data_IF_063535795200
#
_entry.id   IF_063535795200
#
_cell.length_a   1.000
_cell.length_b   1.000
_cell.length_c   1.000
_cell.angle_alpha   90.00
_cell.angle_beta   90.00
_cell.angle_gamma   90.00
#
_symmetry.space_group_name_H-M   'P 1'
#
loop_
_entity.id
_entity.type
_entity.pdbx_description
1 polymer ?
#
# COMPACT_ATOMS: atom_id res chain seq x y z
N UNK A 1 12.92 4.98 12.53
CA UNK A 1 12.16 4.75 11.23
C UNK A 1 10.62 4.38 12.14
N UNK A 2 9.66 4.82 11.28
CA UNK A 2 8.60 4.28 11.81
C UNK A 2 8.60 2.82 11.21
N UNK A 3 8.15 1.97 12.70
CA UNK A 3 8.11 0.72 12.22
C UNK A 3 6.20 0.30 12.75
N UNK A 4 5.95 -0.68 11.04
CA UNK A 4 4.87 -0.74 11.66
C UNK A 4 4.55 -2.50 12.14
N UNK A 5 3.91 -3.17 12.88
CA UNK A 5 3.39 -4.48 13.50
C UNK A 5 3.18 -4.81 12.00
N UNK A 6 3.87 -6.56 12.06
CA UNK A 6 3.95 -7.26 10.90
C UNK A 6 2.37 -7.66 10.41
N UNK A 7 1.00 -7.30 11.13
CA UNK A 7 -0.61 -6.98 10.86
C UNK A 7 -0.46 -5.86 9.61
N UNK A 8 0.34 -5.37 9.50
CA UNK A 8 -0.11 -4.06 9.08
C UNK A 8 0.04 -3.68 7.14
N UNK A 9 -0.97 -4.06 6.56
CA UNK A 9 -1.52 -3.99 5.38
C UNK A 9 -0.73 -2.63 4.94
N UNK A 10 -0.10 -2.53 3.72
CA UNK A 10 0.06 -1.18 2.87
C UNK A 10 -0.84 -1.35 1.75
N UNK A 11 -1.49 -0.27 1.78
CA UNK A 11 -2.20 0.02 0.44
C UNK A 11 -1.65 1.02 -0.59
N UNK A 12 -1.45 0.50 -1.71
CA UNK A 12 -0.62 1.20 -2.98
C UNK A 12 -1.92 2.03 -3.61
N UNK A 13 -2.49 3.14 -3.52
CA UNK A 13 -3.39 3.74 -4.30
C UNK A 13 -3.25 3.56 -5.94
N UNK A 14 -4.43 3.19 -6.60
CA UNK A 14 -3.80 3.00 -8.35
C UNK A 14 -4.45 4.67 -8.81
N UNK A 15 -3.63 4.90 -10.04
CA UNK A 15 -3.74 5.57 -10.56
C UNK A 15 -3.28 7.21 -9.83
N UNK A 16 -3.37 8.30 -10.42
CA UNK A 16 -3.25 9.44 -9.56
C UNK A 16 -3.86 10.14 -8.86
N UNK A 17 -3.49 10.72 -7.66
CA UNK A 17 -4.32 11.53 -6.74
C UNK A 17 -3.26 12.83 -6.55
N UNK A 18 -4.45 13.97 -6.35
CA UNK A 18 -4.39 15.57 -6.18
C UNK A 18 -3.72 15.58 -4.62
N UNK A 19 -1.78 15.99 -4.91
CA UNK A 19 -1.30 15.84 -3.86
C UNK A 19 -1.32 17.17 -2.67
N UNK A 20 -2.34 18.20 -3.52
CA UNK A 20 -3.23 19.04 -2.52
C UNK A 20 -3.85 18.66 -1.44
N UNK A 21 -4.15 17.35 -1.14
CA UNK A 21 -4.88 17.07 0.06
C UNK A 21 -3.78 16.55 0.89
N UNK A 22 -4.97 17.12 2.36
CA UNK A 22 -4.31 16.79 3.48
C UNK A 22 -4.92 15.74 3.84
N UNK A 23 -5.08 15.81 5.74
CA UNK A 23 -5.56 14.69 6.29
C UNK A 23 -7.34 14.34 6.11
N UNK A 24 -7.66 15.67 5.65
CA UNK A 24 -9.32 14.95 5.36
C UNK A 24 -9.74 14.21 4.02
N UNK A 25 -8.83 15.49 3.45
CA UNK A 25 -8.89 15.17 1.93
C UNK A 25 -8.28 13.17 1.52
N UNK A 26 -7.24 13.16 2.05
CA UNK A 26 -6.46 11.74 2.18
C UNK A 26 -7.58 10.64 2.92
N UNK A 27 -7.88 10.96 3.93
CA UNK A 27 -8.94 10.26 4.22
C UNK A 27 -10.08 10.09 3.80
N UNK A 28 -10.55 10.88 3.07
CA UNK A 28 -11.68 10.39 2.19
C UNK A 28 -11.20 9.53 1.02
N UNK A 29 -10.55 10.07 0.47
CA UNK A 29 -9.98 8.78 -0.40
C UNK A 29 -9.48 7.39 0.00
N UNK A 30 -8.83 7.47 1.11
CA UNK A 30 -9.00 5.92 1.20
C UNK A 30 -10.20 5.23 1.91
N UNK A 31 -10.93 5.91 2.52
CA UNK A 31 -12.59 5.21 2.65
C UNK A 31 -13.23 5.53 0.99
N UNK A 32 -13.40 6.37 0.59
CA UNK A 32 -14.55 6.32 -0.48
C UNK A 32 -14.47 5.60 -1.40
N UNK A 33 -12.78 5.51 -2.07
CA UNK A 33 -12.03 5.26 -3.46
C UNK A 33 -11.82 4.14 -3.23
N UNK A 34 -10.77 3.38 -1.83
CA UNK A 34 -10.48 2.58 -1.66
C UNK A 34 -11.11 1.39 -0.87
N UNK A 35 -12.29 2.04 -0.09
CA UNK A 35 -13.84 1.40 0.71
C UNK A 35 -12.57 0.42 1.45
N UNK A 36 -11.52 1.37 2.30
CA UNK A 36 -10.51 0.57 3.60
C UNK A 36 -10.93 1.58 4.80
N UNK A 37 -10.78 1.53 5.74
CA UNK A 37 -11.22 1.64 7.05
C UNK A 37 -9.72 2.66 7.79
N UNK A 38 -9.90 3.85 7.50
CA UNK A 38 -8.75 5.13 7.26
C UNK A 38 -8.07 4.80 8.73
N UNK A 39 -8.93 4.33 9.75
CA UNK A 39 -8.57 4.42 11.28
C UNK A 39 -8.00 2.84 11.72
N UNK A 40 -8.27 1.93 11.02
CA UNK A 40 -7.51 0.29 10.85
C UNK A 40 -6.34 0.40 11.54
N UNK A 41 -5.11 1.37 11.14
CA UNK A 41 -3.63 1.40 11.76
C UNK A 41 -2.85 0.98 9.99
N UNK A 42 -3.67 0.90 9.07
CA UNK A 42 -3.12 0.70 7.93
C UNK A 42 -2.39 1.76 7.38
N UNK A 43 -1.65 1.17 6.40
CA UNK A 43 -0.77 2.59 5.64
C UNK A 43 -1.95 2.56 3.77
N UNK A 44 -1.87 3.75 4.10
CA UNK A 44 -1.91 4.16 2.77
C UNK A 44 -1.22 5.28 1.86
N UNK A 45 -0.46 4.89 0.82
CA UNK A 45 0.23 5.27 -0.23
C UNK A 45 -0.56 5.88 -1.22
N UNK A 46 -0.11 7.15 -1.87
CA UNK A 46 -0.84 7.77 -2.92
C UNK A 46 0.56 8.61 -3.23
N UNK A 47 0.51 8.88 -5.01
CA UNK A 47 1.27 9.24 -5.48
C UNK A 47 0.68 10.34 -6.66
N UNK A 48 0.98 11.54 -7.13
CA UNK A 48 0.56 12.38 -7.83
C UNK A 48 1.14 11.64 -9.55
N UNK A 49 0.11 12.19 -10.23
CA UNK A 49 0.22 12.19 -11.65
C UNK A 49 1.75 11.53 -12.37
N UNK A 50 2.75 12.55 -12.01
CA UNK A 50 3.87 12.23 -12.36
C UNK A 50 4.50 11.70 -11.54
N UNK A 51 4.07 10.63 -10.58
CA UNK A 51 5.09 10.01 -9.49
C UNK A 51 6.40 10.67 -9.22
N UNK A 52 6.43 11.87 -8.84
CA UNK A 52 7.31 12.57 -8.29
C UNK A 52 6.80 12.99 -6.57
N UNK A 53 5.96 13.08 -6.51
CA UNK A 53 5.61 13.12 -4.92
C UNK A 53 4.63 11.71 -4.26
N UNK A 54 5.16 11.54 -3.18
CA UNK A 54 4.63 11.04 -2.81
C UNK A 54 3.61 10.62 -1.22
N UNK A 55 2.65 10.71 -0.40
CA UNK A 55 2.10 10.80 0.51
C UNK A 55 1.93 9.13 0.94
N UNK A 56 1.83 9.41 2.70
CA UNK A 56 1.87 8.34 3.27
C UNK A 56 0.81 8.77 4.52
N UNK A 57 -0.34 7.78 4.51
CA UNK A 57 -1.62 8.22 5.58
C UNK A 57 -1.52 6.89 6.40
N UNK A 58 -1.65 7.40 7.56
CA UNK A 58 -1.79 5.90 8.78
C UNK A 58 -2.20 6.89 9.70
N UNK A 59 -3.05 5.82 10.64
CA UNK A 59 -3.44 6.05 12.20
C UNK A 59 -2.48 5.45 13.06
N UNK A 60 -2.42 6.07 14.06
CA UNK A 60 -1.29 5.36 15.05
C UNK A 60 -2.12 5.44 16.34
N UNK A 61 -3.19 5.05 16.16
CA UNK A 61 -4.28 4.74 17.58
C UNK A 61 -4.32 6.26 18.34
N UNK A 62 -3.77 7.35 18.48
CA UNK A 62 -4.32 8.70 18.69
C UNK A 62 -4.53 9.85 18.11
N UNK A 63 -4.15 9.71 16.77
CA UNK A 63 -3.53 10.51 15.51
C UNK A 63 -3.34 9.88 14.29
N UNK A 64 -4.13 11.00 13.44
CA UNK A 64 -3.59 10.50 11.93
C UNK A 64 -2.26 11.35 11.51
N UNK A 65 -1.20 10.73 10.75
CA UNK A 65 -0.11 10.93 10.32
C UNK A 65 0.20 11.03 8.50
N UNK A 66 0.46 12.15 8.17
CA UNK A 66 0.25 12.32 6.70
C UNK A 66 2.11 12.73 6.92
N UNK A 67 2.77 11.48 5.84
CA UNK A 67 3.99 11.65 5.72
C UNK A 67 4.20 12.00 3.74
N UNK A 68 5.09 13.29 3.43
CA UNK A 68 5.09 13.22 2.13
C UNK A 68 6.76 13.56 1.80
N UNK A 69 7.53 12.97 0.80
CA UNK A 69 8.29 12.86 0.02
C UNK A 69 8.06 13.32 -0.75
N UNK A 70 8.48 14.38 -1.55
CA UNK A 70 9.26 14.89 -3.10
C UNK A 70 10.90 14.50 -3.67
N UNK A 71 10.56 13.91 -4.79
CA UNK A 71 11.92 13.63 -5.61
C UNK A 71 12.28 15.35 -6.22
N UNK A 72 13.58 15.11 -5.81
CA UNK A 72 13.72 16.55 -6.52
C UNK A 72 14.66 16.26 -7.90
N UNK A 73 14.72 14.96 -8.44
CA UNK A 73 14.19 14.48 -9.86
C UNK A 73 13.94 13.20 -10.08
N UNK A 74 13.96 12.90 -10.98
CA UNK A 74 13.28 11.15 -11.24
C UNK A 74 11.94 11.15 -10.67
N UNK A 75 11.47 10.08 -10.62
CA UNK A 75 9.77 9.38 -10.31
C UNK A 75 10.23 7.84 -10.19
N UNK A 76 9.38 7.78 -8.79
CA UNK A 76 8.75 6.54 -8.49
C UNK A 76 8.26 5.35 -9.40
N UNK A 77 8.73 4.11 -9.48
CA UNK A 77 7.74 3.22 -9.76
C UNK A 77 6.99 3.32 -9.28
N UNK A 78 5.88 2.85 -10.14
CA UNK A 78 4.82 2.71 -9.65
C UNK A 78 3.53 1.41 -10.59
N UNK A 79 3.19 0.56 -9.49
CA UNK A 79 3.03 -0.63 -10.13
C UNK A 79 1.48 -0.83 -11.04
N UNK A 80 0.93 -1.31 -12.61
CA UNK A 80 -0.12 -1.00 -13.24
C UNK A 80 -1.23 -1.59 -12.17
N UNK A 81 -1.84 -1.33 -11.08
CA UNK A 81 -3.36 -1.77 -10.98
C UNK A 81 -3.92 -1.98 -12.27
N UNK A 82 -4.77 -3.03 -12.82
CA UNK A 82 -5.64 -3.20 -13.77
C UNK A 82 -7.20 -2.18 -13.52
N UNK A 83 -7.97 -2.40 -13.46
CA UNK A 83 -9.55 -2.13 -12.72
C UNK A 83 -9.28 -2.07 -11.09
N UNK A 84 -8.41 -2.49 -10.60
CA UNK A 84 -7.98 -2.98 -9.50
C UNK A 84 -7.88 -0.93 -8.87
N UNK A 85 -8.56 -0.56 -7.63
CA UNK A 85 -8.10 0.91 -7.47
C UNK A 85 -7.18 0.87 -6.30
N UNK A 86 -6.53 -0.15 -5.89
CA UNK A 86 -5.61 -0.19 -5.03
C UNK A 86 -4.72 -1.38 -5.51
N UNK A 87 -3.10 -1.45 -4.87
CA UNK A 87 -2.13 -3.12 -4.56
C UNK A 87 -2.07 -3.01 -3.53
N UNK A 88 -1.66 -4.00 -2.79
CA UNK A 88 -1.36 -4.39 -1.66
C UNK A 88 0.30 -4.87 -1.86
N UNK A 89 1.18 -4.00 -1.01
CA UNK A 89 2.74 -3.95 -1.15
C UNK A 89 3.10 -4.95 0.44
N UNK A 90 3.91 -5.48 0.52
CA UNK A 90 5.13 -5.82 1.59
C UNK A 90 5.44 -4.26 2.15
N UNK A 91 6.39 -4.59 3.18
CA UNK A 91 6.79 -3.41 4.14
C UNK A 91 8.30 -3.31 2.86
N UNK A 92 8.69 -4.89 2.61
CA UNK A 92 9.83 -4.24 1.88
C UNK A 92 9.71 -3.89 0.58
N UNK A 93 8.37 -4.17 -0.34
CA UNK A 93 8.24 -3.53 -1.33
C UNK A 93 8.09 -1.84 -0.86
N UNK A 94 6.96 -1.06 -0.25
CA UNK A 94 7.20 -0.20 0.12
C UNK A 94 8.38 0.48 0.22
N UNK A 95 9.36 -0.28 1.22
CA UNK A 95 10.94 0.16 1.19
C UNK A 95 11.85 0.58 -0.12
N UNK A 96 11.49 -0.71 -0.62
CA UNK A 96 12.20 -0.52 -2.56
C UNK A 96 11.54 0.99 -3.13
N UNK A 97 10.50 0.39 -2.74
CA UNK A 97 9.35 1.70 -3.82
C UNK A 97 10.60 3.36 -3.08
N UNK A 98 10.00 3.35 -2.01
CA UNK A 98 10.46 4.93 -1.62
C UNK A 98 12.08 5.07 -1.79
N UNK A 99 12.99 3.56 -1.66
CA UNK A 99 14.71 4.09 -2.20
C UNK A 99 14.90 3.66 -3.83
N UNK A 100 13.92 4.41 -4.33
CA UNK A 100 14.45 3.93 -6.07
C UNK A 100 14.45 3.45 -6.40
N UNK A 101 14.00 1.82 -6.23
CA UNK A 101 14.44 0.19 -6.77
C UNK A 101 12.78 0.05 -7.65
N UNK A 102 13.41 -0.21 -8.78
CA UNK A 102 12.20 -0.31 -9.81
C UNK A 102 12.31 -1.90 -9.71
N UNK A 103 11.10 -2.24 -9.30
CA UNK A 103 10.34 -3.66 -8.91
C UNK A 103 10.00 -4.47 -10.32
N UNK A 104 9.53 -3.93 -11.12
CA UNK A 104 9.51 -4.58 -12.57
C UNK A 104 10.86 -5.55 -12.99
N UNK A 105 11.75 -5.46 -12.02
CA UNK A 105 13.27 -5.73 -12.99
C UNK A 105 13.44 -6.83 -11.43
N UNK A 106 12.82 -6.62 -11.00
CA UNK A 106 13.41 -7.95 -9.33
C UNK A 106 12.08 -9.08 -9.19
N UNK A 107 12.85 -10.14 -9.67
CA UNK A 107 12.28 -11.51 -9.33
C UNK A 107 12.36 -11.58 -7.87
N UNK A 108 10.88 -12.06 -7.85
CA UNK A 108 10.42 -12.74 -6.13
C UNK A 108 11.12 -13.88 -6.14
N UNK A 109 11.91 -14.19 -4.76
CA UNK A 109 12.48 -15.80 -4.28
C UNK A 109 11.12 -16.86 -4.42
N UNK A 110 10.48 -18.01 -4.72
CA UNK A 110 9.76 -18.70 -4.31
C UNK A 110 9.42 -18.94 -2.54
N UNK A 111 10.01 -18.50 -1.92
CA UNK A 111 9.80 -18.13 -0.31
C UNK A 111 8.48 -18.68 -0.09
N UNK A 112 8.09 -19.26 0.75
CA UNK A 112 6.56 -19.94 1.36
C UNK A 112 6.36 -18.08 2.26
N UNK A 113 5.06 -18.03 1.34
CA UNK A 113 4.62 -16.93 1.82
C UNK A 113 2.95 -17.42 1.95
N UNK A 114 2.25 -17.13 3.31
CA UNK A 114 0.50 -17.18 3.38
C UNK A 114 0.27 -15.97 2.97
N UNK A 115 -0.61 -15.83 2.01
CA UNK A 115 -1.57 -15.00 1.66
C UNK A 115 -2.49 -14.94 3.02
N UNK A 116 -3.14 -13.91 3.30
CA UNK A 116 -3.98 -14.08 4.22
C UNK A 116 -5.16 -14.13 3.43
N UNK A 117 -5.62 -14.58 2.19
CA UNK A 117 -6.63 -15.12 1.57
C UNK A 117 -6.33 -16.45 1.31
N UNK A 118 -6.87 -16.91 2.10
CA UNK A 118 -7.67 -18.27 2.27
C UNK A 118 -7.89 -19.12 3.07
N UNK A 119 -7.84 -18.50 4.60
CA UNK A 119 -8.64 -19.15 5.61
C UNK A 119 -10.09 -20.29 5.62
N UNK A 120 -10.30 -20.17 4.44
CA UNK A 120 -11.96 -20.76 4.30
C UNK A 120 -11.78 -22.10 3.47
N UNK A 121 -10.89 -22.61 2.90
CA UNK A 121 -10.95 -23.59 2.21
C UNK A 121 -10.20 -24.74 2.77
N UNK A 122 -9.84 -24.89 3.39
CA UNK A 122 -8.28 -26.06 4.28
C UNK A 122 -9.13 -26.86 4.63
N UNK A 123 -10.45 -27.23 5.21
CA UNK A 123 -10.90 -28.04 6.29
C UNK A 123 -11.74 -29.26 5.00
N UNK A 124 -11.90 -29.03 3.86
CA UNK A 124 -12.85 -30.32 2.86
C UNK A 124 -12.31 -30.93 2.11
N UNK A 125 -10.85 -30.92 1.96
CA UNK A 125 -10.07 -32.09 1.67
C UNK A 125 -9.29 -33.21 2.25
N UNK A 126 -10.29 -33.37 3.76
CA UNK A 126 -9.65 -34.68 3.91
C UNK A 126 -10.90 -35.84 4.29
N UNK A 127 -11.50 -36.16 3.57
CA UNK A 127 -12.48 -37.38 3.02
C UNK A 127 -12.86 -37.66 1.91
N UNK A 128 -11.96 -38.49 1.41
CA UNK A 128 -12.40 -39.40 0.15
C UNK A 128 -11.45 -40.45 0.32
N UNK A 129 -11.59 -41.69 0.32
CA UNK A 129 -11.44 -42.80 0.74
C UNK A 129 -10.34 -43.37 -0.51
#
# INVERSE_FOLDING_TARGET
MLSWGPATKIYLAAGATDMRKGFDGLFGLARDRLELEPLSGHVFVFANAQRNRLKLLFWDGSGLWVCAKRLERGRFWWPKAGDEPKVVLSAEELAMLIGGIDLDSSARRAWYRRTAENGANIVEKRRAV
#
